data_IF_736152835741
#
_entry.id   IF_736152835741
#
_cell.length_a   1.000
_cell.length_b   1.000
_cell.length_c   1.000
_cell.angle_alpha   90.00
_cell.angle_beta   90.00
_cell.angle_gamma   90.00
#
_symmetry.space_group_name_H-M   'P 1'
#
loop_
_entity.id
_entity.type
_entity.pdbx_description
1 polymer ?
#
# COMPACT_ATOMS: atom_id res chain seq x y z
N UNK A 1 3.80 -14.85 -5.89
CA UNK A 1 4.08 -13.68 -5.09
C UNK A 1 2.73 -12.72 -4.84
N UNK A 2 2.30 -12.53 -3.72
CA UNK A 2 1.68 -11.78 -3.22
C UNK A 2 1.76 -9.95 -3.49
N UNK A 3 1.69 -9.10 -4.11
CA UNK A 3 1.89 -7.51 -4.01
C UNK A 3 0.55 -7.23 -3.39
N UNK A 4 1.38 -6.38 -2.35
CA UNK A 4 0.29 -5.99 -1.53
C UNK A 4 1.13 -4.09 -0.87
N UNK A 5 -0.70 -3.41 -1.66
CA UNK A 5 0.07 -1.44 -1.73
C UNK A 5 -0.71 -1.39 -0.39
N UNK A 6 -0.11 -0.44 0.78
CA UNK A 6 -0.52 -0.05 1.71
C UNK A 6 -0.14 1.28 1.33
N UNK A 7 -1.31 2.19 2.14
CA UNK A 7 -1.17 3.62 2.31
C UNK A 7 -1.73 3.91 3.82
N UNK A 8 -0.90 5.11 4.10
CA UNK A 8 -0.96 5.30 5.65
C UNK A 8 -2.42 6.76 5.67
N UNK A 9 -2.86 7.13 6.15
CA UNK A 9 -3.47 8.61 6.73
C UNK A 9 -2.35 9.99 6.82
N UNK A 10 -1.50 9.64 7.41
CA UNK A 10 -0.70 10.39 7.77
C UNK A 10 0.21 11.63 6.83
N UNK A 11 -0.11 12.37 6.39
CA UNK A 11 0.52 13.06 4.83
C UNK A 11 1.75 13.98 5.46
N UNK A 12 2.12 13.73 6.22
CA UNK A 12 3.19 14.51 7.11
C UNK A 12 4.61 13.36 6.98
N UNK A 13 5.69 14.01 6.13
CA UNK A 13 6.99 13.17 6.19
C UNK A 13 7.96 13.46 7.44
N UNK A 14 7.63 13.10 8.15
CA UNK A 14 7.79 12.97 9.80
C UNK A 14 7.29 11.70 10.07
N UNK A 15 6.21 11.27 9.68
CA UNK A 15 5.53 10.41 10.23
C UNK A 15 5.46 8.98 9.27
N UNK A 16 6.70 8.98 8.31
CA UNK A 16 6.60 7.52 7.61
C UNK A 16 7.42 6.52 8.30
N UNK A 17 8.30 6.92 9.08
CA UNK A 17 9.15 6.12 9.85
C UNK A 17 8.44 5.32 10.54
N UNK A 18 6.60 5.73 11.37
CA UNK A 18 5.85 5.34 12.06
C UNK A 18 5.28 4.18 11.12
N UNK A 19 4.64 4.76 9.81
CA UNK A 19 3.70 4.19 9.11
C UNK A 19 4.25 3.03 8.37
N UNK A 20 5.63 2.88 8.21
CA UNK A 20 6.53 1.54 7.64
C UNK A 20 5.98 0.42 8.71
N UNK A 21 6.52 0.85 10.16
CA UNK A 21 6.44 -0.08 11.29
C UNK A 21 5.13 -0.41 11.47
N UNK A 22 4.13 0.73 11.42
CA UNK A 22 2.50 0.01 11.72
C UNK A 22 2.36 -0.97 10.36
N UNK A 23 2.70 -0.53 9.14
CA UNK A 23 2.25 -1.68 8.31
C UNK A 23 2.91 -3.25 8.23
N UNK A 24 4.89 -3.08 9.51
CA UNK A 24 5.29 -4.56 9.65
C UNK A 24 4.15 -5.36 10.99
N UNK A 25 3.57 -4.03 11.88
CA UNK A 25 3.25 -4.91 12.70
C UNK A 25 1.79 -5.56 12.04
N UNK A 26 1.24 -4.83 11.26
CA UNK A 26 0.51 -5.82 10.25
C UNK A 26 0.54 -7.26 9.77
N UNK A 27 1.90 -7.06 8.82
CA UNK A 27 2.18 -8.41 8.29
C UNK A 27 2.40 -9.21 9.70
N UNK A 28 3.08 -8.72 10.82
CA UNK A 28 3.60 -9.62 12.27
C UNK A 28 2.07 -10.47 12.73
N UNK A 29 1.01 -9.80 12.64
CA UNK A 29 -0.02 -9.75 13.42
C UNK A 29 -0.49 -11.16 12.30
N UNK A 30 -0.87 -11.11 11.12
CA UNK A 30 -1.33 -11.75 9.94
C UNK A 30 -0.55 -12.93 10.35
N UNK A 31 0.93 -12.90 10.20
CA UNK A 31 1.85 -14.10 10.59
C UNK A 31 2.03 -14.94 11.25
N UNK A 32 0.89 -14.29 13.08
CA UNK A 32 0.73 -14.82 14.38
C UNK A 32 -0.31 -15.99 13.67
N UNK A 33 -1.28 -15.21 13.09
CA UNK A 33 -2.83 -15.52 12.87
C UNK A 33 -3.05 -16.62 11.99
N UNK A 34 -2.05 -16.75 10.96
CA UNK A 34 -1.99 -17.82 10.07
C UNK A 34 -1.15 -18.87 10.02
N UNK A 35 0.14 -18.44 11.40
CA UNK A 35 1.01 -19.44 11.73
C UNK A 35 1.76 -19.50 10.35
N UNK A 36 2.21 -17.80 9.47
CA UNK A 36 2.97 -17.71 8.69
C UNK A 36 4.40 -16.87 9.71
N UNK A 37 5.85 -17.68 8.73
CA UNK A 37 6.63 -16.76 9.55
C UNK A 37 7.48 -15.66 8.19
N UNK A 38 7.30 -14.27 8.22
CA UNK A 38 7.74 -13.36 7.72
C UNK A 38 9.20 -13.19 7.75
N UNK A 39 10.31 -13.87 7.14
CA UNK A 39 11.44 -13.17 7.04
C UNK A 39 11.84 -12.06 6.00
N UNK A 40 13.39 -11.59 6.17
CA UNK A 40 13.46 -10.60 5.03
C UNK A 40 13.69 -10.69 3.63
N UNK A 41 13.46 -12.40 3.51
CA UNK A 41 13.44 -13.21 2.19
C UNK A 41 11.92 -13.41 1.48
N UNK A 42 10.76 -13.68 2.79
CA UNK A 42 9.69 -13.95 2.03
C UNK A 42 8.37 -12.74 2.34
N UNK A 43 8.72 -11.27 3.33
CA UNK A 43 8.45 -10.29 3.23
C UNK A 43 9.46 -9.19 2.05
N UNK A 44 9.37 -8.95 1.00
CA UNK A 44 10.10 -7.90 0.27
C UNK A 44 9.40 -6.28 0.45
N UNK A 45 10.17 -5.25 0.95
CA UNK A 45 9.81 -4.19 0.63
C UNK A 45 10.20 -4.02 -1.27
N UNK A 46 8.81 -3.71 -1.80
CA UNK A 46 9.49 -3.80 -3.11
C UNK A 46 9.96 -2.28 -3.62
N UNK A 47 8.87 -0.99 -3.15
CA UNK A 47 8.60 0.51 -3.41
C UNK A 47 7.94 0.81 -2.39
N UNK A 48 8.51 2.41 -2.34
CA UNK A 48 8.37 2.94 -0.82
C UNK A 48 7.87 4.12 -1.32
N UNK A 49 7.61 5.62 -0.56
CA UNK A 49 7.59 6.94 -0.94
C UNK A 49 7.02 7.05 -2.06
N UNK A 50 6.30 6.34 -2.85
CA UNK A 50 5.24 6.58 -4.10
C UNK A 50 4.82 8.08 -3.88
N UNK A 51 5.07 8.98 -4.57
CA UNK A 51 4.40 10.11 -4.93
C UNK A 51 4.63 11.09 -3.93
N UNK A 52 5.75 10.93 -2.88
CA UNK A 52 5.75 11.94 -1.62
C UNK A 52 4.51 11.25 -0.65
N UNK A 53 3.81 10.07 -0.69
CA UNK A 53 2.80 9.79 0.21
C UNK A 53 3.71 8.65 0.94
N UNK A 54 3.01 8.29 2.42
CA UNK A 54 3.23 7.38 3.11
C UNK A 54 2.58 6.17 2.13
N UNK A 55 3.17 5.44 1.34
CA UNK A 55 2.61 4.64 0.67
C UNK A 55 3.66 3.44 0.42
N UNK A 56 3.52 2.46 0.71
CA UNK A 56 4.46 1.19 0.44
C UNK A 56 3.63 0.04 -0.02
N UNK A 57 4.75 -0.61 -1.17
CA UNK A 57 4.29 -1.78 -1.64
C UNK A 57 5.06 -2.74 -1.41
N UNK A 58 4.61 -4.74 -0.79
CA UNK A 58 5.15 -5.12 -0.55
C UNK A 58 5.26 -6.42 -1.18
N UNK A 59 5.86 -7.28 -1.25
CA UNK A 59 5.76 -8.84 -2.20
C UNK A 59 6.16 -9.47 -0.81
N UNK A 60 5.13 -10.46 -0.27
CA UNK A 60 4.66 -11.84 0.14
C UNK A 60 4.81 -13.10 -0.92
N UNK A 61 5.51 -13.61 -0.05
CA UNK A 61 5.62 -15.17 -0.19
C UNK A 61 5.03 -16.08 0.75
N UNK A 62 5.01 -17.33 0.29
CA UNK A 62 4.17 -18.52 1.06
C UNK A 62 2.90 -17.90 1.57
N UNK A 63 2.34 -16.18 1.69
CA UNK A 63 1.36 -15.74 1.85
C UNK A 63 0.00 -16.52 1.55
N UNK A 64 -1.29 -17.26 1.95
CA UNK A 64 -2.78 -17.43 1.55
C UNK A 64 -3.38 -16.47 1.17
N UNK A 65 -3.62 -16.24 -0.19
CA UNK A 65 -4.67 -15.16 -0.71
C UNK A 65 -6.15 -15.09 0.24
N UNK A 66 -6.83 -16.24 0.71
CA UNK A 66 -7.68 -16.07 0.86
C UNK A 66 -7.93 -15.62 2.37
N UNK A 67 -6.58 -16.48 3.11
CA UNK A 67 -7.01 -15.96 4.67
C UNK A 67 -6.24 -14.51 4.54
N UNK A 68 -5.26 -13.98 4.09
CA UNK A 68 -5.07 -12.87 3.96
C UNK A 68 -6.09 -11.44 3.26
N UNK A 69 -7.20 -12.01 2.53
CA UNK A 69 -8.75 -11.72 2.16
C UNK A 69 -9.29 -11.41 3.53
N UNK A 70 -9.22 -12.43 4.10
CA UNK A 70 -10.13 -12.90 5.63
C UNK A 70 -9.82 -11.53 6.75
N UNK A 71 -8.59 -12.01 7.00
CA UNK A 71 -8.05 -11.04 7.75
C UNK A 71 -7.87 -9.16 7.63
N UNK A 72 -7.63 -8.73 6.57
CA UNK A 72 -8.00 -7.67 5.79
C UNK A 72 -9.09 -6.97 5.81
N UNK A 73 -10.21 -7.80 5.36
CA UNK A 73 -11.57 -7.83 6.02
C UNK A 73 -12.04 -7.66 7.38
N UNK A 74 -11.52 -7.97 8.30
CA UNK A 74 -11.73 -8.38 9.77
C UNK A 74 -10.38 -6.77 10.43
N UNK A 75 -9.18 -6.71 9.55
CA UNK A 75 -9.07 -5.33 10.97
C UNK A 75 -9.74 -4.19 11.11
N UNK A 76 -9.11 -3.83 12.10
CA UNK A 76 -9.15 -2.01 12.56
C UNK A 76 -7.97 -1.11 12.19
N UNK A 77 -9.00 -0.60 11.04
CA UNK A 77 -7.81 0.25 10.00
C UNK A 77 -7.73 1.22 10.86
N UNK A 78 -8.04 1.72 12.31
CA UNK A 78 -6.88 2.89 13.41
C UNK A 78 -6.33 2.17 13.66
N UNK A 79 -5.89 0.93 14.33
CA UNK A 79 -4.72 0.46 14.94
C UNK A 79 -3.30 0.57 14.14
N UNK A 80 -3.69 0.66 12.71
CA UNK A 80 -2.24 1.02 11.73
C UNK A 80 -2.98 1.92 10.70
N UNK A 81 -3.02 3.06 11.29
CA UNK A 81 -3.39 4.63 10.27
C UNK A 81 -3.84 3.69 8.89
N UNK A 82 -4.32 3.12 8.71
CA UNK A 82 -4.61 2.19 7.13
C UNK A 82 -5.77 3.27 6.87
N UNK A 83 -5.32 3.61 5.59
CA UNK A 83 -6.16 4.62 4.30
C UNK A 83 -6.55 3.42 3.44
N UNK A 84 -5.82 3.12 2.90
CA UNK A 84 -5.64 2.46 1.73
C UNK A 84 -5.18 0.92 1.77
N UNK A 85 -5.78 0.17 1.06
CA UNK A 85 -4.95 -1.61 1.11
C UNK A 85 -5.43 -2.21 -0.52
N UNK A 86 -4.57 -2.81 -0.71
CA UNK A 86 -4.79 -2.78 -2.06
C UNK A 86 -3.38 -4.08 -2.61
N UNK A 87 -4.52 -5.82 -2.59
CA UNK A 87 -3.30 -6.91 -2.65
C UNK A 87 -3.86 -7.18 -4.00
N UNK A 88 -2.34 -7.24 -5.03
CA UNK A 88 -2.61 -8.74 -5.98
C UNK A 88 -2.16 -9.93 -5.57
N UNK A 89 -2.70 -11.15 -6.28
CA UNK A 89 -2.82 -12.15 -5.70
C UNK A 89 -2.50 -13.20 -6.99
N UNK A 90 -1.58 -13.08 -7.97
CA UNK A 90 -1.39 -13.38 -9.09
C UNK A 90 -2.55 -12.88 -10.53
N UNK A 91 -3.54 -13.80 -10.44
CA UNK A 91 -4.54 -13.44 -11.58
C UNK A 91 -5.85 -12.48 -10.45
N UNK A 92 -5.98 -12.88 -9.17
CA UNK A 92 -7.07 -12.22 -8.06
C UNK A 92 -6.37 -10.55 -7.54
N UNK A 93 -7.19 -9.38 -8.05
CA UNK A 93 -6.57 -8.15 -7.49
C UNK A 93 -8.02 -7.91 -6.13
N UNK A 94 -7.22 -7.33 -5.23
CA UNK A 94 -8.94 -6.94 -3.97
C UNK A 94 -8.33 -5.86 -3.54
N UNK A 95 -9.07 -4.66 -3.17
CA UNK A 95 -8.95 -3.42 -2.61
C UNK A 95 -10.11 -3.21 -1.67
N UNK A 96 -9.10 -2.72 -0.44
CA UNK A 96 -9.91 -2.34 0.40
C UNK A 96 -9.46 -0.61 0.96
N UNK A 97 -10.72 -0.42 1.29
CA UNK A 97 -11.02 1.23 1.38
C UNK A 97 -11.31 1.14 3.17
N UNK A 98 -10.50 1.64 3.50
CA UNK A 98 -10.76 1.80 5.32
C UNK A 98 -10.76 3.08 5.84
N UNK A 99 -10.63 4.20 5.21
CA UNK A 99 -10.82 5.33 5.61
C UNK A 99 -11.96 5.94 5.17
N UNK A 100 -12.79 6.87 5.67
CA UNK A 100 -14.17 7.69 4.68
C UNK A 100 -14.16 8.11 3.66
N UNK A 101 -12.84 8.72 3.78
CA UNK A 101 -12.49 9.08 1.95
C UNK A 101 -11.06 8.21 1.58
N UNK A 102 -11.09 7.42 0.34
CA UNK A 102 -10.43 6.73 -0.23
C UNK A 102 -10.12 7.27 -1.54
N UNK A 103 -9.21 7.36 -2.46
CA UNK A 103 -8.95 7.67 -3.98
C UNK A 103 -8.02 6.62 -4.08
N UNK A 104 -8.52 5.46 -4.67
CA UNK A 104 -7.57 4.60 -5.16
C UNK A 104 -6.55 5.26 -6.43
N UNK A 105 -7.02 6.29 -7.04
CA UNK A 105 -6.05 6.60 -8.13
C UNK A 105 -5.36 8.15 -7.38
N UNK A 106 -5.15 8.10 -6.14
CA UNK A 106 -3.97 8.96 -5.63
C UNK A 106 -3.16 7.80 -5.12
N UNK A 107 -3.12 6.64 -4.94
CA UNK A 107 -2.32 5.77 -4.66
C UNK A 107 -1.22 4.92 -5.69
N UNK A 108 -2.34 5.07 -6.50
CA UNK A 108 -1.74 4.27 -7.93
C UNK A 108 -0.40 5.40 -8.16
N UNK A 109 0.73 4.96 -8.76
CA UNK A 109 1.19 6.14 -9.84
C UNK A 109 0.85 6.86 -10.17
N UNK A 110 0.25 7.89 -10.31
CA UNK A 110 -0.21 9.33 -11.42
C UNK A 110 0.88 8.96 -12.02
N UNK A 111 0.04 8.45 -13.80
CA UNK A 111 1.22 8.63 -14.62
C UNK A 111 1.43 10.72 -14.93
N UNK A 112 2.63 10.49 -14.51
CA UNK A 112 3.69 11.88 -15.03
C UNK A 112 2.87 12.04 -16.13
N UNK A 113 1.94 13.30 -16.48
CA UNK A 113 1.30 14.13 -17.21
C UNK A 113 2.14 15.20 -17.24
N UNK A 114 3.36 14.76 -17.93
CA UNK A 114 4.18 15.88 -18.73
C UNK A 114 2.96 16.21 -19.70
N UNK A 115 1.98 17.43 -19.40
CA UNK A 115 1.21 18.04 -20.15
C UNK A 115 2.22 18.65 -20.98
N UNK A 116 2.27 18.67 -22.28
CA UNK A 116 3.34 19.76 -23.17
C UNK A 116 2.64 20.91 -22.88
N UNK A 117 3.55 21.72 -22.43
CA UNK A 117 3.31 23.05 -22.33
C UNK A 117 2.78 23.70 -23.85
N UNK A 118 1.65 24.01 -23.69
CA UNK A 118 1.47 24.72 -25.46
C UNK A 118 2.75 25.99 -25.70
N UNK A 119 3.45 26.07 -25.85
CA UNK A 119 4.57 27.02 -26.39
C UNK A 119 4.07 27.68 -27.01
N UNK A 120 2.92 28.75 -26.68
CA UNK A 120 2.43 29.95 -27.51
C UNK A 120 3.54 30.83 -27.93
N UNK A 121 3.68 30.13 -29.70
CA UNK A 121 4.28 30.97 -30.59
C UNK A 121 3.43 32.46 -31.08
N UNK A 122 3.65 33.60 -29.98
CA UNK A 122 2.84 34.68 -30.29
C UNK A 122 4.22 35.30 -31.60
N UNK A 123 4.25 35.04 -32.86
CA UNK A 123 4.87 35.82 -33.93
C UNK A 123 3.65 37.46 -33.98
N UNK A 124 3.86 37.96 -34.02
CA UNK A 124 3.41 39.31 -34.63
C UNK A 124 4.76 40.05 -34.67
#
# INVERSE_FOLDING_TARGET
>A
MVEVLLASEHYTNSSYHSALDDFRDLFDEFAEQSGTHYDKRNLRELETYISGLPVARYGLRNTDCEQFRQFLSGIKAQRYHLQYASVKCGAMTFSYCMAFACDPFEYGRRPTTNAPTPIGLSRF
#
